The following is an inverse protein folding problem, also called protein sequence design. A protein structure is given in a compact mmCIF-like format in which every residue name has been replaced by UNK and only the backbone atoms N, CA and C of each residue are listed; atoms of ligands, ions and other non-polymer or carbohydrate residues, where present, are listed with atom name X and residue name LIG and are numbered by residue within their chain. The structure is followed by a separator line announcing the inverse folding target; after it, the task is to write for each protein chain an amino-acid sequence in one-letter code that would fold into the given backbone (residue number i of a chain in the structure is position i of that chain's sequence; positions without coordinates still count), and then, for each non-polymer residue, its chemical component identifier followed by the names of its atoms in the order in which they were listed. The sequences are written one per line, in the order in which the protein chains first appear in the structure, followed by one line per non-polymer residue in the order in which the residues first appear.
data_IF_915134306308
#
_entry.id   IF_915134306308
#
_cell.length_a   1.000
_cell.length_b   1.000
_cell.length_c   1.000
_cell.angle_alpha   90.00
_cell.angle_beta   90.00
_cell.angle_gamma   90.00
#
_symmetry.space_group_name_H-M   'P 1'
#
loop_
_entity.id
_entity.type
_entity.pdbx_description
1 polymer ?
#
# COMPACT_ATOMS: atom_id res chain seq x y z
N UNK A 1 -20.79 -3.04 53.22
CA UNK A 1 -21.96 -3.63 52.75
C UNK A 1 -22.37 -3.05 51.30
N UNK A 2 -21.26 -3.28 50.24
CA UNK A 2 -21.86 -4.26 49.21
C UNK A 2 -22.61 -3.85 48.57
N UNK A 3 -22.31 -3.42 47.13
CA UNK A 3 -22.14 -4.10 45.94
C UNK A 3 -23.93 -4.45 45.67
N UNK A 4 -24.01 -4.20 43.79
CA UNK A 4 -24.09 -4.62 42.55
C UNK A 4 -26.12 -4.73 43.15
N UNK A 5 -26.64 -3.77 41.94
CA UNK A 5 -27.20 -4.13 40.69
C UNK A 5 -28.04 -2.88 40.03
N UNK A 6 -27.29 -2.46 38.54
CA UNK A 6 -28.31 -2.81 37.65
C UNK A 6 -29.51 -2.78 37.45
N UNK A 7 -30.62 -2.07 36.91
CA UNK A 7 -30.52 -2.70 35.58
C UNK A 7 -31.85 -1.42 34.87
N UNK A 8 -30.92 -1.16 33.42
CA UNK A 8 -31.96 -0.26 32.32
C UNK A 8 -33.67 0.18 32.83
N UNK A 9 -33.38 1.53 32.17
CA UNK A 9 -34.11 1.60 31.41
C UNK A 9 -33.34 2.64 30.44
N UNK A 10 -34.07 1.96 28.85
CA UNK A 10 -33.56 2.35 27.68
C UNK A 10 -33.76 3.63 27.55
N UNK A 11 -32.69 4.94 27.48
CA UNK A 11 -33.10 5.68 26.18
C UNK A 11 -32.79 5.14 24.32
N UNK A 12 -34.31 5.46 23.89
CA UNK A 12 -34.08 5.38 22.71
C UNK A 12 -33.51 6.56 21.74
N UNK A 13 -32.18 6.33 21.68
CA UNK A 13 -31.45 6.76 20.63
C UNK A 13 -31.60 6.15 19.65
N UNK A 14 -32.40 7.05 18.67
CA UNK A 14 -32.91 6.74 17.66
C UNK A 14 -32.17 6.40 16.71
N UNK A 15 -31.12 4.92 15.85
CA UNK A 15 -30.55 4.71 15.14
C UNK A 15 -30.76 5.62 13.73
N UNK A 16 -30.25 6.24 13.42
CA UNK A 16 -29.63 7.05 12.59
C UNK A 16 -28.56 5.69 11.88
N UNK A 17 -29.85 5.15 11.04
CA UNK A 17 -29.09 4.30 9.63
C UNK A 17 -28.23 5.60 9.47
N UNK A 18 -26.86 5.68 8.96
CA UNK A 18 -25.59 5.85 8.18
C UNK A 18 -25.35 5.23 7.83
N UNK A 19 -26.28 5.20 6.33
CA UNK A 19 -26.32 4.05 5.45
C UNK A 19 -24.92 4.58 4.58
N UNK A 20 -23.60 4.05 5.36
CA UNK A 20 -22.73 4.36 4.45
C UNK A 20 -22.44 3.70 3.00
N UNK A 21 -21.47 4.08 1.92
CA UNK A 21 -21.57 3.54 0.68
C UNK A 21 -20.59 2.99 0.34
N UNK A 22 -20.25 2.00 0.13
CA UNK A 22 -18.59 1.73 -0.60
C UNK A 22 -18.67 2.25 -1.78
N UNK A 23 -17.28 3.03 -1.63
CA UNK A 23 -17.04 3.37 -3.37
C UNK A 23 -15.56 3.26 -3.44
N UNK A 24 -15.09 2.52 -4.96
CA UNK A 24 -13.81 2.54 -4.96
C UNK A 24 -13.20 3.64 -6.09
N UNK A 25 -11.95 3.85 -5.77
CA UNK A 25 -11.72 5.33 -6.40
C UNK A 25 -9.88 4.62 -7.14
N UNK A 26 -9.33 4.77 -8.05
CA UNK A 26 -8.42 4.29 -9.33
C UNK A 26 -7.96 5.43 -9.74
N UNK A 27 -8.03 6.99 -9.55
CA UNK A 27 -7.36 7.84 -10.11
C UNK A 27 -7.48 9.52 -9.41
N UNK A 28 -8.15 10.18 -9.75
CA UNK A 28 -8.21 11.57 -9.04
C UNK A 28 -8.71 11.41 -7.83
N UNK A 29 -9.21 10.74 -7.58
CA UNK A 29 -9.73 10.68 -5.93
C UNK A 29 -9.77 9.99 -4.98
N UNK A 30 -8.50 9.06 -5.63
CA UNK A 30 -7.47 8.54 -4.71
C UNK A 30 -6.69 9.31 -3.69
N UNK A 31 -6.44 9.04 -2.53
CA UNK A 31 -5.36 9.65 -1.38
C UNK A 31 -4.04 10.64 -2.35
N UNK A 32 -4.13 11.88 -2.14
CA UNK A 32 -3.25 12.86 -2.12
C UNK A 32 -3.32 12.98 -3.78
N UNK A 33 -4.46 12.65 -4.32
CA UNK A 33 -4.60 13.21 -5.96
C UNK A 33 -5.64 14.02 -6.25
N UNK A 34 -5.50 14.85 -7.07
CA UNK A 34 -5.68 16.37 -7.84
C UNK A 34 -7.68 16.22 -6.86
N UNK A 35 -8.13 15.64 -6.84
CA UNK A 35 -9.46 15.36 -6.13
C UNK A 35 -9.96 14.94 -4.89
N UNK A 36 -8.72 14.52 -4.32
CA UNK A 36 -9.15 13.97 -2.90
C UNK A 36 -10.04 14.74 -1.92
N UNK A 37 -9.31 16.22 -2.84
CA UNK A 37 -10.10 17.08 -1.13
C UNK A 37 -11.42 16.93 -1.39
N UNK A 38 -12.44 16.05 -2.14
CA UNK A 38 -13.81 15.76 -2.45
C UNK A 38 -14.23 14.14 -1.26
N UNK A 39 -13.10 13.93 -0.90
CA UNK A 39 -13.55 12.40 -0.36
C UNK A 39 -13.06 12.95 1.35
N UNK A 40 -13.73 14.30 1.63
CA UNK A 40 -13.00 14.36 3.37
C UNK A 40 -14.24 13.88 4.25
N UNK A 41 -15.42 13.45 3.64
CA UNK A 41 -16.47 12.61 4.50
C UNK A 41 -16.11 10.97 4.75
N UNK A 42 -14.39 10.90 3.87
CA UNK A 42 -14.99 9.25 3.22
C UNK A 42 -13.99 8.35 4.37
N UNK A 43 -13.90 7.52 4.92
CA UNK A 43 -13.60 6.90 5.75
C UNK A 43 -12.64 5.89 4.78
N UNK A 44 -11.32 5.66 4.62
CA UNK A 44 -10.42 4.89 4.02
C UNK A 44 -10.95 3.60 4.63
N UNK A 45 -11.06 2.81 3.90
CA UNK A 45 -11.38 1.32 4.12
C UNK A 45 -10.49 0.37 3.50
N UNK A 46 -9.49 0.49 2.72
CA UNK A 46 -8.36 -0.18 1.85
C UNK A 46 -7.72 1.12 1.00
N UNK A 47 -6.53 0.91 1.29
CA UNK A 47 -5.18 1.73 0.30
C UNK A 47 -4.95 0.84 -0.50
N UNK A 48 -5.03 -0.51 -0.75
CA UNK A 48 -4.54 -1.18 -1.49
C UNK A 48 -5.83 -2.33 -2.24
N UNK A 49 -6.73 -2.02 -2.76
CA UNK A 49 -7.98 -2.66 -3.02
C UNK A 49 -7.43 -2.56 -4.70
N UNK A 50 -8.14 -3.89 -5.20
CA UNK A 50 -8.30 -3.53 -6.96
C UNK A 50 -9.29 -4.03 -7.13
N UNK A 51 -9.91 -4.56 -8.52
CA UNK A 51 -11.21 -4.33 -9.15
C UNK A 51 -10.92 -4.81 -10.91
N UNK A 52 -11.91 -5.57 -11.27
CA UNK A 52 -11.98 -6.22 -12.93
C UNK A 52 -11.71 -5.14 -13.38
N UNK A 53 -11.27 -5.07 -14.62
CA UNK A 53 -10.70 -3.49 -15.65
C UNK A 53 -9.98 -3.12 -16.10
N UNK A 54 -10.02 -2.86 -16.87
CA UNK A 54 -8.26 -2.18 -18.01
C UNK A 54 -8.28 -0.84 -17.36
N UNK A 55 -7.43 -0.31 -16.91
CA UNK A 55 -7.15 1.45 -16.83
C UNK A 55 -6.25 1.95 -18.11
N UNK A 56 -6.80 2.90 -18.39
CA UNK A 56 -6.17 3.69 -19.39
C UNK A 56 -6.01 5.39 -19.40
N UNK A 57 -5.16 5.62 -20.10
CA UNK A 57 -4.89 7.01 -19.86
C UNK A 57 -6.10 8.04 -20.53
N UNK A 58 -6.65 8.74 -19.76
CA UNK A 58 -7.85 9.67 -20.33
C UNK A 58 -7.21 11.33 -20.99
N UNK A 59 -7.95 12.21 -21.20
CA UNK A 59 -7.63 13.40 -21.27
C UNK A 59 -6.98 14.31 -19.78
N UNK A 60 -5.77 14.74 -19.89
CA UNK A 60 -5.37 15.51 -18.73
C UNK A 60 -4.74 14.49 -17.73
N UNK A 61 -5.53 14.76 -16.20
CA UNK A 61 -5.03 13.96 -15.32
C UNK A 61 -6.21 12.59 -14.71
N UNK A 62 -7.06 12.37 -15.78
CA UNK A 62 -8.16 11.26 -15.45
C UNK A 62 -7.97 10.10 -16.01
N UNK A 63 -8.15 9.31 -15.41
CA UNK A 63 -7.63 7.45 -16.03
C UNK A 63 -8.88 7.04 -16.52
N UNK A 64 -9.28 6.64 -17.48
CA UNK A 64 -10.21 5.79 -17.92
C UNK A 64 -10.53 4.00 -17.52
N UNK A 65 -11.20 3.86 -16.57
CA UNK A 65 -11.21 2.56 -16.61
C UNK A 65 -12.50 1.85 -17.44
N UNK A 66 -12.20 1.05 -17.82
CA UNK A 66 -13.27 0.17 -18.99
C UNK A 66 -12.95 -1.35 -18.44
N UNK A 67 -14.25 -1.88 -18.33
CA UNK A 67 -14.67 -3.15 -18.15
C UNK A 67 -14.06 -4.24 -18.95
N UNK A 68 -13.09 -5.34 -18.11
CA UNK A 68 -12.38 -6.44 -18.75
C UNK A 68 -12.59 -7.64 -17.66
N UNK A 69 -12.61 -8.42 -17.78
CA UNK A 69 -12.56 -9.69 -16.96
C UNK A 69 -11.45 -10.38 -16.68
N UNK A 70 -10.14 -10.25 -17.49
CA UNK A 70 -9.16 -10.41 -17.58
C UNK A 70 -8.23 -9.91 -17.22
N UNK A 71 -8.42 -8.59 -16.71
CA UNK A 71 -7.04 -7.77 -16.55
C UNK A 71 -7.88 -6.57 -15.36
N UNK A 72 -6.78 -6.01 -14.25
CA UNK A 72 -7.51 -6.27 -13.12
C UNK A 72 -6.60 -3.98 -12.99
N UNK A 73 -7.55 -3.02 -11.91
CA UNK A 73 -7.16 -2.47 -12.09
C UNK A 73 -6.78 -1.85 -10.43
N UNK A 74 -5.70 -1.83 -9.75
CA UNK A 74 -5.43 -1.11 -8.36
C UNK A 74 -5.98 0.42 -8.00
N UNK A 75 -6.28 0.34 -6.73
CA UNK A 75 -6.89 1.58 -6.33
C UNK A 75 -7.18 1.72 -4.84
N UNK A 76 -8.16 2.10 -4.20
CA UNK A 76 -8.55 2.54 -2.68
C UNK A 76 -9.88 2.16 -2.73
N UNK A 77 -10.40 1.65 -1.67
CA UNK A 77 -12.04 1.29 -1.30
C UNK A 77 -12.47 2.31 0.11
N UNK A 78 -13.28 3.15 0.25
CA UNK A 78 -13.85 3.97 1.09
C UNK A 78 -15.22 3.66 1.07
N UNK A 79 -15.18 4.27 2.32
CA UNK A 79 -17.06 4.41 3.00
C UNK A 79 -17.24 6.26 3.10
N UNK A 80 -18.23 6.26 2.21
CA UNK A 80 -19.02 7.76 2.20
C UNK A 80 -20.34 7.61 2.61
N UNK A 81 -20.95 8.80 2.99
CA UNK A 81 -22.24 8.97 3.29
C UNK A 81 -23.16 9.22 1.78
N UNK A 82 -24.29 8.61 1.16
CA UNK A 82 -24.57 8.82 -0.07
C UNK A 82 -24.76 10.49 0.03
N UNK A 83 -24.80 11.18 0.72
CA UNK A 83 -25.06 12.60 0.49
C UNK A 83 -23.29 12.78 -0.91
N UNK A 84 -22.34 12.70 -0.15
CA UNK A 84 -20.90 13.05 -0.85
C UNK A 84 -20.97 11.97 -2.07
N UNK A 85 -22.11 10.67 -2.49
CA UNK A 85 -21.62 10.14 -3.39
C UNK A 85 -23.01 10.71 -4.32
N UNK A 86 -23.33 11.28 -4.37
CA UNK A 86 -24.21 12.30 -5.36
C UNK A 86 -23.18 13.60 -5.82
N UNK A 87 -22.47 13.83 -5.17
CA UNK A 87 -20.87 14.78 -5.44
C UNK A 87 -20.29 14.74 -6.15
N UNK A 88 -19.83 13.06 -5.63
CA UNK A 88 -18.98 12.51 -6.96
C UNK A 88 -19.55 12.25 -8.44
N UNK A 89 -21.02 11.52 -8.39
CA UNK A 89 -21.97 11.65 -9.17
C UNK A 89 -21.53 13.11 -10.35
N UNK A 90 -21.92 13.99 -10.04
CA UNK A 90 -21.56 15.55 -10.52
C UNK A 90 -20.31 15.74 -11.05
N UNK A 91 -19.51 15.25 -10.35
CA UNK A 91 -18.12 15.47 -10.49
C UNK A 91 -17.59 14.64 -12.18
N UNK A 92 -17.85 13.32 -11.67
CA UNK A 92 -17.70 12.13 -12.58
C UNK A 92 -18.84 12.38 -13.74
N UNK A 93 -19.33 13.24 -13.80
CA UNK A 93 -20.77 13.41 -15.30
C UNK A 93 -21.86 12.03 -15.60
N UNK A 94 -21.72 11.71 -13.78
CA UNK A 94 -22.58 10.36 -14.16
C UNK A 94 -24.20 11.08 -13.84
N UNK A 95 -24.87 10.69 -14.82
CA UNK A 95 -26.45 10.67 -14.90
C UNK A 95 -27.62 9.49 -14.81
N UNK A 96 -28.39 9.37 -14.34
CA UNK A 96 -29.30 8.49 -14.87
C UNK A 96 -30.43 9.03 -15.95
N UNK A 97 -30.22 10.19 -15.82
CA UNK A 97 -31.14 10.82 -17.10
C UNK A 97 -30.55 11.20 -18.55
N UNK A 98 -29.37 11.18 -18.26
CA UNK A 98 -28.63 11.56 -19.83
C UNK A 98 -28.26 9.90 -20.55
N UNK A 99 -28.19 10.04 -21.65
CA UNK A 99 -29.02 9.01 -22.97
C UNK A 99 -27.04 8.70 -22.63
N UNK A 100 -26.17 9.77 -22.71
CA UNK A 100 -24.88 10.09 -23.01
C UNK A 100 -23.71 10.54 -21.86
N UNK A 101 -23.81 9.73 -20.09
CA UNK A 101 -23.07 9.96 -19.39
C UNK A 101 -21.48 9.92 -19.81
N UNK A 102 -20.72 10.75 -19.14
CA UNK A 102 -19.26 10.78 -18.77
C UNK A 102 -18.76 9.45 -18.80
N UNK A 103 -18.99 9.57 -16.94
CA UNK A 103 -18.81 7.84 -16.74
C UNK A 103 -20.16 7.64 -16.52
N UNK A 104 -20.13 6.14 -16.03
CA UNK A 104 -21.26 5.25 -15.54
C UNK A 104 -21.07 4.44 -14.36
N UNK A 105 -21.48 4.49 -13.32
CA UNK A 105 -21.37 4.02 -11.91
C UNK A 105 -22.28 3.00 -11.98
N UNK A 106 -21.67 2.40 -11.78
CA UNK A 106 -21.96 0.37 -10.97
C UNK A 106 -21.76 0.09 -9.97
N UNK A 107 -22.30 -1.03 -9.50
CA UNK A 107 -21.72 -1.63 -8.74
C UNK A 107 -20.41 -3.13 -8.91
N UNK A 108 -19.96 -3.08 -8.20
CA UNK A 108 -18.61 -3.90 -8.30
C UNK A 108 -18.09 -4.75 -7.40
N UNK A 109 -17.82 -6.00 -8.03
CA UNK A 109 -16.51 -6.41 -6.75
C UNK A 109 -15.18 -6.17 -6.42
N UNK A 110 -15.09 -5.34 -5.25
CA UNK A 110 -13.85 -5.35 -5.31
C UNK A 110 -12.84 -6.03 -4.42
N UNK A 111 -11.91 -6.77 -4.37
CA UNK A 111 -10.73 -7.62 -3.71
C UNK A 111 -10.09 -6.31 -2.55
N UNK A 112 -9.98 -6.65 -1.50
CA UNK A 112 -9.28 -6.27 -0.57
C UNK A 112 -8.15 -6.75 0.10
N UNK A 113 -7.35 -6.32 0.88
CA UNK A 113 -5.84 -7.63 1.68
C UNK A 113 -7.20 -8.03 3.18
N UNK A 114 -8.52 -7.24 3.11
CA UNK A 114 -9.03 -8.10 4.34
C UNK A 114 -10.40 -8.79 3.59
N UNK A 115 -10.81 -8.90 2.49
CA UNK A 115 -11.43 -10.28 1.65
C UNK A 115 -12.61 -9.02 0.68
N UNK A 116 -13.20 -9.59 -0.42
CA UNK A 116 -13.72 -9.30 -1.02
C UNK A 116 -15.22 -8.42 -0.81
N UNK A 117 -15.63 -7.25 -1.29
CA UNK A 117 -16.91 -6.48 -1.34
C UNK A 117 -17.62 -5.59 -2.05
N UNK A 118 -18.89 -5.31 -2.12
CA UNK A 118 -19.29 -4.17 -3.31
C UNK A 118 -19.42 -3.32 -3.02
N UNK A 119 -18.71 -2.45 -4.18
CA UNK A 119 -18.40 -0.79 -4.39
C UNK A 119 -18.81 -0.38 -5.18
N UNK A 120 -19.35 1.00 -5.13
CA UNK A 120 -20.08 1.61 -6.26
C UNK A 120 -18.60 1.93 -7.28
N UNK A 121 -18.41 1.88 -8.62
CA UNK A 121 -17.17 2.36 -9.32
C UNK A 121 -17.78 2.90 -10.20
N UNK A 122 -16.95 3.97 -11.18
CA UNK A 122 -16.95 4.49 -12.29
C UNK A 122 -16.75 4.32 -13.27
N UNK A 123 -17.10 3.50 -14.59
CA UNK A 123 -16.72 3.17 -15.03
C UNK A 123 -16.48 4.35 -16.68
N UNK A 124 -15.82 3.97 -17.55
CA UNK A 124 -15.81 4.61 -18.59
C UNK A 124 -16.62 3.73 -20.05
N UNK A 125 -17.64 4.69 -20.53
CA UNK A 125 -18.98 3.58 -20.92
C UNK A 125 -18.30 3.07 -22.87
N UNK A 126 -17.68 3.64 -23.13
CA UNK A 126 -16.83 3.98 -24.32
C UNK A 126 -15.76 3.31 -24.92
N UNK A 127 -15.09 3.03 -25.80
CA UNK A 127 -13.74 2.19 -26.18
C UNK A 127 -12.60 3.58 -25.68
N UNK A 128 -11.95 3.38 -25.04
CA UNK A 128 -10.22 3.99 -24.40
C UNK A 128 -10.18 4.34 -25.88
N UNK A 129 -9.50 5.62 -25.97
CA UNK A 129 -8.59 5.97 -27.06
C UNK A 129 -6.94 6.16 -26.85
N UNK A 130 -7.01 6.14 -25.44
CA UNK A 130 -5.64 6.65 -24.30
C UNK A 130 -5.10 4.52 -24.69
N UNK A 131 -3.38 5.02 -23.32
CA UNK A 131 -2.96 3.91 -23.72
C UNK A 131 -2.93 3.33 -22.52
N UNK A 132 -2.67 2.31 -22.78
CA UNK A 132 -2.89 1.00 -21.50
C UNK A 132 -2.03 1.84 -19.67
N UNK A 133 -2.64 2.24 -18.94
CA UNK A 133 -2.10 2.77 -17.69
C UNK A 133 -0.88 1.54 -17.17
N UNK A 134 0.18 1.51 -17.30
CA UNK A 134 1.08 0.56 -16.83
C UNK A 134 1.21 0.62 -15.29
N UNK A 135 1.43 -0.90 -14.52
CA UNK A 135 1.43 -1.28 -13.50
C UNK A 135 -0.16 -1.13 -12.99
N UNK A 136 -0.95 -0.98 -14.27
CA UNK A 136 -2.23 -0.79 -13.88
C UNK A 136 -3.02 0.01 -12.66
N UNK A 137 -2.15 1.00 -12.35
CA UNK A 137 -2.10 1.94 -10.91
C UNK A 137 -1.55 3.21 -11.29
N UNK A 138 -2.93 4.18 -11.34
CA UNK A 138 -2.85 5.67 -11.71
C UNK A 138 -1.62 5.95 -10.96
N UNK A 139 -1.62 5.61 -9.75
CA UNK A 139 -0.66 6.71 -8.72
C UNK A 139 0.50 6.07 -8.94
N UNK A 140 0.39 5.17 -9.30
CA UNK A 140 2.44 4.34 -9.84
C UNK A 140 2.69 4.94 -10.72
N UNK A 141 1.38 4.93 -11.79
CA UNK A 141 2.26 5.46 -13.20
C UNK A 141 2.46 6.92 -13.35
N UNK A 142 1.71 7.87 -12.64
CA UNK A 142 1.84 9.20 -12.87
C UNK A 142 3.57 9.70 -11.82
N UNK A 143 3.33 8.53 -10.55
CA UNK A 143 4.65 9.05 -9.39
C UNK A 143 6.28 8.55 -10.31
N UNK A 144 6.63 7.36 -11.29
CA UNK A 144 7.71 7.13 -11.73
C UNK A 144 7.90 7.87 -13.38
N UNK A 145 7.21 8.75 -13.22
CA UNK A 145 7.39 9.74 -14.11
C UNK A 145 8.29 11.25 -13.66
N UNK A 146 8.69 11.20 -12.39
CA UNK A 146 9.54 12.14 -11.84
C UNK A 146 10.99 11.95 -12.47
N UNK A 147 11.74 12.55 -12.71
CA UNK A 147 13.05 12.35 -12.79
C UNK A 147 13.76 11.86 -11.41
N UNK A 148 13.24 12.34 -10.32
CA UNK A 148 13.71 11.77 -8.78
C UNK A 148 12.48 11.50 -7.81
N UNK A 149 12.19 10.61 -7.16
CA UNK A 149 11.59 10.34 -6.43
C UNK A 149 11.56 9.71 -4.68
N UNK A 150 11.24 9.58 -4.42
CA UNK A 150 11.31 8.75 -2.90
C UNK A 150 10.69 6.97 -2.80
N UNK A 151 11.71 6.57 -2.53
CA UNK A 151 11.72 4.75 -2.17
C UNK A 151 12.16 4.32 -1.09
N UNK A 152 10.89 3.58 -0.21
CA UNK A 152 10.77 2.98 0.63
C UNK A 152 10.81 1.80 0.92
N UNK A 153 11.92 1.26 1.57
CA UNK A 153 12.39 0.44 1.77
C UNK A 153 12.23 -0.20 3.36
N UNK A 154 11.54 -1.26 3.24
CA UNK A 154 11.12 -2.17 4.69
C UNK A 154 11.85 -3.78 4.79
N UNK A 155 12.64 -3.37 3.78
CA UNK A 155 12.85 -5.08 3.84
C UNK A 155 14.69 -4.78 3.20
N UNK A 156 15.22 -6.32 2.49
CA UNK A 156 16.69 -6.26 2.36
C UNK A 156 17.30 -5.42 1.60
N UNK A 157 16.55 -4.28 1.07
CA UNK A 157 16.56 -2.93 0.25
C UNK A 157 17.19 -1.59 1.24
N UNK A 158 17.07 -2.28 2.71
CA UNK A 158 17.32 -1.00 3.86
C UNK A 158 18.99 -1.86 3.85
N UNK A 159 19.36 -2.29 3.51
CA UNK A 159 20.89 -2.76 3.74
C UNK A 159 21.80 -2.59 1.76
N UNK A 160 23.14 -2.53 2.24
CA UNK A 160 23.55 -2.03 1.09
C UNK A 160 24.66 -2.90 0.60
N UNK A 161 24.54 -4.26 0.99
CA UNK A 161 25.31 -5.44 0.56
C UNK A 161 24.73 -6.41 -0.66
N UNK A 162 23.88 -6.21 -1.13
CA UNK A 162 23.46 -6.56 -2.13
C UNK A 162 23.27 -5.57 -3.48
N UNK A 163 23.27 -4.65 -2.87
CA UNK A 163 23.73 -2.96 -4.32
C UNK A 163 24.80 -3.39 -4.54
N UNK A 164 26.30 -3.33 -3.07
CA UNK A 164 27.49 -3.30 -3.97
C UNK A 164 27.69 -4.82 -4.78
N UNK A 165 26.96 -6.06 -4.35
CA UNK A 165 27.20 -6.94 -4.93
C UNK A 165 26.85 -6.77 -6.92
N UNK A 166 25.55 -6.52 -6.76
CA UNK A 166 25.40 -5.90 -8.50
C UNK A 166 25.73 -4.54 -9.01
N UNK A 167 26.56 -4.24 -7.94
CA UNK A 167 27.37 -2.36 -8.77
C UNK A 167 26.89 -1.48 -8.41
N UNK A 168 25.75 -1.46 -7.98
CA UNK A 168 24.41 0.03 -7.90
C UNK A 168 24.31 0.79 -6.54
N UNK A 169 25.18 0.17 -5.82
CA UNK A 169 25.20 1.12 -4.27
C UNK A 169 24.99 2.96 -5.08
N UNK A 170 26.13 3.05 -5.54
CA UNK A 170 26.02 4.22 -5.95
C UNK A 170 24.57 4.69 -6.73
N UNK A 171 23.45 4.06 -6.81
CA UNK A 171 22.74 5.13 -7.18
C UNK A 171 21.93 5.12 -5.97
N UNK A 172 22.06 4.67 -5.03
CA UNK A 172 21.64 4.29 -3.71
C UNK A 172 21.90 5.47 -2.37
N UNK A 173 22.45 6.19 -2.74
CA UNK A 173 23.57 7.15 -1.71
C UNK A 173 23.17 8.52 -1.26
N UNK A 174 21.67 8.87 -1.75
CA UNK A 174 20.78 9.76 -0.78
C UNK A 174 19.31 9.48 -0.37
N UNK A 175 20.03 9.06 0.82
CA UNK A 175 19.20 8.33 2.13
C UNK A 175 18.90 9.83 2.66
N UNK A 176 17.50 9.72 3.05
CA UNK A 176 16.21 10.64 3.68
C UNK A 176 16.35 10.36 4.96
N UNK A 177 16.50 9.39 5.66
CA UNK A 177 16.63 8.55 6.75
C UNK A 177 15.54 8.06 7.08
N UNK A 178 14.46 7.99 8.29
CA UNK A 178 13.73 6.78 8.87
C UNK A 178 12.82 6.99 8.03
N UNK A 179 11.90 6.56 7.70
CA UNK A 179 10.44 6.23 7.17
C UNK A 179 9.27 5.51 8.17
N UNK A 180 8.42 6.20 8.36
CA UNK A 180 7.20 5.31 9.11
C UNK A 180 5.90 5.23 8.53
N UNK A 181 5.60 4.20 7.78
CA UNK A 181 4.19 3.80 7.32
C UNK A 181 3.16 3.26 8.45
N UNK A 182 2.25 4.29 8.22
CA UNK A 182 1.20 3.96 9.08
C UNK A 182 -0.30 3.42 8.41
N UNK A 183 -0.90 1.67 9.49
CA UNK A 183 -1.70 1.54 9.12
C UNK A 183 -1.64 0.10 8.56
N UNK A 184 0.00 -0.15 8.51
CA UNK A 184 0.52 -1.55 7.91
C UNK A 184 1.68 -2.07 8.66
N UNK A 185 1.38 -3.70 8.17
CA UNK A 185 2.62 -4.59 9.41
C UNK A 185 3.54 -4.86 8.55
N UNK A 186 4.68 -5.30 8.81
CA UNK A 186 5.81 -6.06 8.20
C UNK A 186 5.05 -7.50 8.51
N UNK A 187 4.98 -8.14 6.99
CA UNK A 187 4.44 -9.31 7.14
C UNK A 187 5.48 -10.29 5.82
N UNK A 188 5.71 -11.79 6.07
CA UNK A 188 6.34 -11.88 4.99
C UNK A 188 5.78 -12.99 4.55
N UNK A 189 5.02 -12.74 3.72
CA UNK A 189 4.24 -13.46 2.79
C UNK A 189 3.99 -14.26 1.44
N UNK A 190 6.16 -13.90 0.81
CA UNK A 190 5.68 -14.68 -0.39
C UNK A 190 6.86 -15.44 -0.13
N UNK A 191 7.26 -16.84 -0.70
CA UNK A 191 8.23 -17.97 -0.63
C UNK A 191 8.90 -18.04 -1.71
N UNK A 192 9.93 -18.46 -1.24
CA UNK A 192 11.25 -18.86 -2.12
C UNK A 192 11.09 -20.40 -1.56
N UNK A 193 12.51 -21.27 -2.35
CA UNK A 193 13.18 -22.49 -1.96
C UNK A 193 13.74 -22.27 -0.58
N UNK A 194 14.44 -21.08 -0.44
CA UNK A 194 14.97 -20.78 0.93
C UNK A 194 14.18 -20.47 2.04
N UNK A 195 13.04 -19.86 2.09
CA UNK A 195 12.42 -19.49 2.87
C UNK A 195 11.19 -18.15 2.60
N UNK A 196 10.62 -17.00 2.91
CA UNK A 196 9.67 -15.98 2.85
C UNK A 196 10.41 -14.67 2.66
N UNK A 197 10.02 -13.75 2.50
CA UNK A 197 10.78 -12.76 2.02
C UNK A 197 9.80 -11.43 2.50
N UNK A 198 10.08 -10.08 2.41
CA UNK A 198 9.41 -8.92 3.75
C UNK A 198 8.20 -8.31 2.91
N UNK A 199 7.10 -8.01 3.32
CA UNK A 199 6.40 -7.89 3.14
C UNK A 199 5.40 -6.77 3.48
N UNK A 200 4.71 -5.76 2.66
CA UNK A 200 3.69 -4.87 3.64
C UNK A 200 1.75 -5.26 3.72
N UNK A 201 1.21 -5.55 4.57
CA UNK A 201 -0.06 -5.47 4.70
C UNK A 201 -0.62 -4.94 5.28
N UNK A 202 -1.56 -4.12 5.23
CA UNK A 202 -2.86 -3.39 5.65
C UNK A 202 -3.14 -4.02 6.94
N UNK A 203 -2.99 -3.09 8.05
CA UNK A 203 -3.38 -3.82 9.55
C UNK A 203 -3.79 -2.40 10.46
N UNK A 204 -4.95 -1.77 10.33
CA UNK A 204 -5.25 -0.45 11.34
C UNK A 204 -4.59 -0.79 13.06
N UNK A 205 -3.87 0.54 12.85
CA UNK A 205 -3.35 0.43 14.46
C UNK A 205 -1.92 -0.23 14.61
N UNK A 206 -1.04 -0.56 13.43
CA UNK A 206 0.42 -1.22 13.42
C UNK A 206 0.94 -0.23 12.36
N UNK A 207 2.02 0.08 12.36
CA UNK A 207 3.35 0.90 11.53
C UNK A 207 4.22 -0.13 11.14
N UNK A 208 5.10 0.26 10.06
CA UNK A 208 6.58 -0.39 9.03
C UNK A 208 7.07 1.11 9.36
N UNK A 209 8.18 0.66 10.13
CA UNK A 209 9.25 1.62 9.64
C UNK A 209 10.57 1.31 8.90
N UNK A 210 10.57 2.26 8.30
CA UNK A 210 11.93 1.61 6.75
C UNK A 210 12.65 2.85 6.58
N UNK A 211 13.90 2.80 5.33
CA UNK A 211 14.75 3.66 4.93
C UNK A 211 13.93 4.17 3.70
N UNK A 212 14.20 5.73 4.08
CA UNK A 212 14.02 6.59 2.84
C UNK A 212 14.60 6.64 1.78
N UNK A 213 15.15 6.11 0.81
CA UNK A 213 16.00 6.87 -0.66
C UNK A 213 15.44 7.95 -1.38
N UNK A 214 15.93 8.67 -1.93
CA UNK A 214 15.94 9.50 -3.23
C UNK A 214 16.54 8.65 -4.44
N UNK A 215 15.79 8.29 -5.06
CA UNK A 215 16.11 7.77 -6.08
C UNK A 215 16.05 7.87 -7.29
N UNK A 216 16.80 8.17 -8.52
CA UNK A 216 17.07 8.71 -10.21
C UNK A 216 15.93 6.86 -10.97
N UNK A 217 16.02 7.36 -12.26
CA UNK A 217 15.20 6.83 -13.18
C UNK A 217 16.45 4.81 -13.12
N UNK A 218 17.19 4.88 -13.22
CA UNK A 218 18.21 3.96 -13.47
C UNK A 218 18.57 2.94 -11.98
N UNK A 219 17.51 3.29 -10.89
CA UNK A 219 17.62 2.65 -9.69
C UNK A 219 16.25 2.52 -9.51
N UNK A 220 15.40 2.81 -10.29
CA UNK A 220 13.82 2.42 -10.31
C UNK A 220 13.76 1.10 -11.38
N UNK A 221 14.56 1.28 -12.25
CA UNK A 221 14.32 0.04 -13.61
C UNK A 221 15.23 -1.43 -12.96
N UNK A 222 16.29 -0.90 -11.62
CA UNK A 222 16.61 -1.74 -11.42
C UNK A 222 15.87 -2.56 -9.98
N UNK A 223 15.05 -1.51 -9.35
CA UNK A 223 14.22 -1.87 -8.23
C UNK A 223 13.16 -3.00 -8.85
N UNK A 224 12.50 -2.49 -10.03
CA UNK A 224 11.68 -3.22 -10.44
C UNK A 224 11.79 -4.49 -10.85
N UNK A 225 13.27 -4.62 -11.82
CA UNK A 225 13.72 -6.31 -11.83
C UNK A 225 13.58 -6.69 -10.48
N UNK A 226 14.86 -6.72 -9.85
CA UNK A 226 15.04 -6.63 -8.16
C UNK A 226 13.70 -7.18 -7.58
N UNK A 227 12.38 -6.80 -8.24
CA UNK A 227 11.28 -6.91 -6.96
C UNK A 227 10.61 -7.74 -8.20
N UNK A 228 10.97 -8.09 -9.05
CA UNK A 228 10.23 -9.18 -9.56
C UNK A 228 9.05 -8.94 -10.40
N UNK A 229 8.59 -7.81 -10.64
CA UNK A 229 7.62 -6.80 -11.13
C UNK A 229 6.68 -7.46 -12.36
N UNK A 230 7.79 -7.88 -13.15
CA UNK A 230 7.62 -8.51 -14.57
C UNK A 230 7.40 -9.92 -14.12
N UNK A 231 7.42 -10.87 -13.62
CA UNK A 231 6.87 -12.04 -13.01
C UNK A 231 6.30 -12.04 -12.11
N UNK A 232 5.22 -10.74 -11.71
CA UNK A 232 4.04 -10.88 -10.56
C UNK A 232 4.57 -10.85 -9.61
N UNK A 233 5.80 -10.91 -8.62
CA UNK A 233 6.42 -11.50 -7.44
C UNK A 233 5.72 -10.61 -6.87
N UNK A 234 5.81 -9.24 -7.08
CA UNK A 234 5.77 -7.78 -6.15
C UNK A 234 4.95 -6.88 -6.92
N UNK A 235 4.14 -6.08 -6.71
CA UNK A 235 3.79 -5.37 -7.84
C UNK A 235 4.49 -3.44 -6.84
N UNK A 236 4.88 -2.37 -7.57
CA UNK A 236 4.80 -1.33 -7.71
C UNK A 236 3.55 -0.89 -6.81
N UNK A 237 4.05 0.28 -5.45
CA UNK A 237 2.58 0.57 -4.80
C UNK A 237 2.92 2.30 -4.40
N UNK A 238 2.58 3.10 -4.31
CA UNK A 238 2.33 4.20 -3.35
C UNK A 238 1.94 4.62 -2.22
N UNK A 239 2.72 4.77 -1.05
CA UNK A 239 2.53 4.77 -0.14
C UNK A 239 3.08 5.96 1.07
N UNK A 240 2.31 6.48 1.66
CA UNK A 240 2.47 7.82 2.51
C UNK A 240 3.20 7.56 3.61
N UNK A 241 4.84 8.07 3.84
CA UNK A 241 5.28 7.88 4.42
C UNK A 241 5.39 8.89 5.17
N UNK A 242 5.56 9.35 6.81
CA UNK A 242 6.17 10.21 7.66
C UNK A 242 7.53 10.21 8.21
N UNK A 243 8.22 11.21 7.39
CA UNK A 243 9.75 11.38 7.41
C UNK A 243 10.42 11.16 9.29
N UNK A 244 11.45 11.54 9.39
CA UNK A 244 11.98 12.02 10.46
C UNK A 244 11.69 13.41 11.23
N UNK A 245 11.73 14.79 10.59
CA UNK A 245 10.91 15.84 10.33
C UNK A 245 9.41 16.21 11.16
N UNK A 246 9.11 14.65 10.70
CA UNK A 246 7.40 14.70 11.30
C UNK A 246 5.97 14.69 9.87
N UNK A 247 6.81 15.75 8.60
CA UNK A 247 6.43 15.70 7.14
C UNK A 247 6.22 14.33 6.41
N UNK A 248 4.48 14.03 6.43
CA UNK A 248 4.26 13.23 5.47
C UNK A 248 4.45 13.52 3.92
N UNK A 249 5.03 12.40 3.09
CA UNK A 249 5.38 12.31 1.44
C UNK A 249 4.72 11.06 1.35
N UNK A 250 4.73 10.95 -0.19
CA UNK A 250 4.34 9.98 -1.14
C UNK A 250 5.97 9.43 -1.31
N UNK A 251 5.82 8.21 -1.41
CA UNK A 251 7.27 7.13 -1.68
C UNK A 251 6.50 6.01 -2.92
N UNK A 252 7.83 5.45 -3.54
CA UNK A 252 7.36 4.06 -4.15
C UNK A 252 7.93 3.41 -3.42
N UNK A 253 6.80 2.29 -3.43
CA UNK A 253 7.06 0.95 -2.43
C UNK A 253 6.73 -0.39 -3.41
N UNK A 254 6.81 -1.44 -2.92
CA UNK A 254 6.48 -2.37 -3.32
C UNK A 254 5.53 -3.22 -2.56
N UNK A 255 4.87 -4.22 -3.08
CA UNK A 255 3.68 -4.94 -2.88
C UNK A 255 3.79 -6.36 -2.79
N UNK A 256 4.09 -7.46 -2.05
CA UNK A 256 3.47 -8.97 -2.76
C UNK A 256 1.84 -8.86 -3.53
N UNK A 257 2.18 -9.59 -4.40
CA UNK A 257 0.86 -9.85 -5.38
C UNK A 257 -0.33 -10.96 -4.99
N UNK A 258 0.68 -12.14 -4.78
CA UNK A 258 -0.13 -13.19 -4.01
C UNK A 258 0.49 -13.58 -2.92
N UNK A 259 -0.34 -12.80 -1.93
CA UNK A 259 -0.21 -13.21 -0.35
C UNK A 259 -0.02 -14.85 0.18
N UNK A 260 0.60 -15.48 0.16
CA UNK A 260 0.89 -16.68 1.40
C UNK A 260 0.68 -16.54 2.59
N UNK A 261 0.47 -17.55 3.66
CA UNK A 261 1.10 -17.79 5.00
C UNK A 261 2.17 -17.86 5.37
N UNK A 262 2.18 -16.92 6.27
CA UNK A 262 3.49 -16.02 6.86
C UNK A 262 4.27 -17.30 6.95
N UNK A 263 5.46 -17.45 6.78
CA UNK A 263 7.02 -18.67 7.28
C UNK A 263 8.02 -17.73 7.45
N UNK A 264 8.98 -18.42 8.16
CA UNK A 264 10.21 -17.53 8.89
C UNK A 264 10.79 -17.73 7.78
N UNK A 265 12.01 -16.09 7.42
CA UNK A 265 13.07 -16.40 6.10
C UNK A 265 13.70 -16.64 6.76
N UNK A 266 15.34 -17.33 5.75
CA UNK A 266 16.05 -17.48 5.95
C UNK A 266 17.18 -16.56 6.58
N UNK A 267 18.10 -16.92 7.02
CA UNK A 267 18.97 -15.81 8.02
C UNK A 267 19.76 -15.21 7.35
N UNK A 268 20.45 -15.47 6.04
CA UNK A 268 20.76 -14.21 4.95
C UNK A 268 19.90 -13.12 5.11
N UNK A 269 18.96 -13.57 5.04
CA UNK A 269 18.03 -12.38 4.69
C UNK A 269 17.14 -11.25 5.86
N UNK A 270 17.37 -12.37 6.96
CA UNK A 270 17.13 -11.69 8.45
C UNK A 270 18.11 -10.51 8.90
N UNK A 271 19.88 -11.41 8.26
CA UNK A 271 20.73 -10.84 8.53
C UNK A 271 20.77 -9.13 7.95
N UNK A 272 19.95 -9.24 6.42
CA UNK A 272 20.25 -8.30 5.77
C UNK A 272 19.07 -7.02 6.18
N UNK A 273 17.62 -7.55 6.43
CA UNK A 273 16.87 -6.70 7.07
C UNK A 273 17.79 -5.98 8.77
N UNK A 274 18.68 -6.67 9.22
CA UNK A 274 18.34 -6.28 10.84
C UNK A 274 19.81 -5.62 10.54
N UNK A 275 20.59 -5.91 9.64
CA UNK A 275 21.54 -4.79 9.11
C UNK A 275 21.55 -3.49 8.85
N UNK A 276 20.34 -3.56 7.98
CA UNK A 276 19.89 -2.64 7.33
C UNK A 276 19.21 -1.37 8.03
N UNK A 277 18.16 -1.95 9.32
CA UNK A 277 17.69 -1.12 9.70
C UNK A 277 18.25 -0.60 11.20
N UNK A 278 19.35 -1.27 11.56
CA UNK A 278 19.76 -0.78 13.14
C UNK A 278 20.58 0.50 12.32
N UNK A 279 20.69 0.76 11.03
CA UNK A 279 21.63 2.36 11.09
C UNK A 279 20.50 3.03 11.10
N UNK A 280 19.35 3.29 10.69
CA UNK A 280 17.82 4.02 10.31
C UNK A 280 16.93 3.94 11.44
N UNK A 281 16.92 2.97 11.84
CA UNK A 281 15.15 2.33 12.36
C UNK A 281 15.37 2.92 14.14
N UNK A 282 13.70 3.59 14.62
CA UNK A 282 14.35 3.04 16.38
C UNK A 282 14.46 2.02 16.83
N UNK A 283 15.39 2.36 17.95
CA UNK A 283 15.44 1.35 18.98
C UNK A 283 14.23 0.59 19.44
N UNK A 284 13.11 1.11 19.42
CA UNK A 284 11.86 -0.26 19.76
C UNK A 284 11.41 -0.44 18.40
N UNK A 285 11.52 0.05 17.18
CA UNK A 285 11.32 -0.89 16.05
C UNK A 285 12.11 -2.04 15.81
N UNK A 286 13.60 -1.84 16.14
CA UNK A 286 14.60 -2.87 16.17
C UNK A 286 14.36 -3.89 16.96
N UNK A 287 13.80 -3.56 18.42
CA UNK A 287 14.09 -4.62 19.42
C UNK A 287 12.72 -5.22 19.22
N UNK A 288 11.64 -5.16 18.59
CA UNK A 288 10.30 -5.90 17.78
C UNK A 288 10.96 -6.81 16.38
N UNK A 289 11.81 -6.05 15.66
CA UNK A 289 12.34 -7.30 14.57
C UNK A 289 13.09 -8.20 15.01
N UNK A 290 13.77 -7.96 16.11
CA UNK A 290 14.81 -9.07 16.65
C UNK A 290 13.79 -9.77 17.95
N UNK A 291 12.90 -9.48 18.69
CA UNK A 291 12.12 -10.37 19.10
C UNK A 291 11.49 -11.41 17.90
N UNK A 292 10.42 -10.55 17.26
CA UNK A 292 9.83 -11.82 15.82
C UNK A 292 10.57 -12.48 15.13
N UNK A 293 12.41 -11.84 14.54
CA UNK A 293 13.27 -13.46 14.16
C UNK A 293 13.37 -14.06 15.52
N UNK A 294 13.97 -14.05 16.69
CA UNK A 294 14.63 -14.79 17.53
C UNK A 294 13.49 -15.61 18.35
N UNK A 295 11.85 -15.49 18.74
CA UNK A 295 11.05 -15.66 19.64
C UNK A 295 9.94 -16.31 19.19
N UNK A 296 9.59 -15.57 17.81
CA UNK A 296 8.59 -15.91 16.83
C UNK A 296 8.49 -17.25 16.06
N UNK A 297 9.63 -17.00 15.05
CA UNK A 297 10.05 -17.46 14.06
C UNK A 297 11.11 -18.01 14.02
N UNK A 298 11.90 -17.69 15.17
CA UNK A 298 13.35 -19.14 15.41
C UNK A 298 13.74 -19.14 14.18
N UNK A 299 14.19 -17.47 13.77
CA UNK A 299 15.11 -18.12 12.83
C UNK A 299 16.23 -18.77 12.73
N UNK A 300 17.11 -19.77 12.11
CA UNK A 300 17.91 -20.54 12.43
C UNK A 300 19.44 -19.09 12.78
N UNK A 301 20.00 -19.33 13.78
CA UNK A 301 21.62 -18.71 13.98
C UNK A 301 21.33 -16.95 14.42
N UNK A 302 20.00 -16.34 14.03
CA UNK A 302 19.88 -15.21 14.55
C UNK A 302 20.40 -14.65 16.17
N UNK A 303 19.59 -15.37 17.07
CA UNK A 303 20.63 -15.71 18.21
C UNK A 303 21.60 -15.55 18.59
N UNK A 304 22.73 -16.06 17.86
CA UNK A 304 23.85 -16.25 17.80
C UNK A 304 24.80 -15.16 17.41
N UNK A 305 24.04 -14.66 16.32
CA UNK A 305 24.19 -13.55 15.18
C UNK A 305 24.38 -12.27 16.52
N UNK A 306 23.00 -11.76 17.32
CA UNK A 306 23.04 -10.59 18.31
C UNK A 306 23.96 -10.95 19.24
N UNK A 307 24.35 -12.31 19.53
CA UNK A 307 25.29 -12.74 20.78
C UNK A 307 26.73 -12.12 20.10
N UNK A 308 26.74 -12.10 18.88
CA UNK A 308 28.23 -11.78 18.45
C UNK A 308 28.31 -9.96 18.43
N UNK A 309 27.25 -10.03 18.51
CA UNK A 309 27.21 -8.18 17.88
C UNK A 309 27.14 -7.19 19.32
N UNK A 310 27.27 -8.19 20.71
CA UNK A 310 27.13 -7.87 22.06
C UNK A 310 26.05 -7.39 22.67
N UNK A 311 24.69 -7.99 22.04
CA UNK A 311 23.24 -7.99 22.75
C UNK A 311 23.37 -8.72 23.61
N UNK A 312 23.03 -7.62 24.78
CA UNK A 312 22.16 -9.08 26.60
C UNK A 312 21.06 -8.71 26.22
N UNK A 313 20.47 -9.65 27.22
CA UNK A 313 19.14 -10.28 27.04
C UNK A 313 18.43 -9.10 28.51
#
# INVERSE_FOLDING_TARGET
MQDQRRTFYQLKICSRRNNGMNVFVYGSLCKNQENHHFMKEATCLSEQAFVKGKLYTGHSYYPLLVKSEEEITYGELYEIPSSLLKELDQLEGYSTLSEDPYFVRERSEVSTPHGVTEAFVYYWPREAKGEAVHNHDWKVHRYIQKDRLHYFAYGSCMDNSRLCDHGVDHLFTSIKGKGELNGYRLAFSTHFEDGSRADITEHPGDHVEGVVYEVGKEAREYLYQREGVETRVYRPTIVHVTGDDGITFQALSFTVIEKKAEIAPPFHYAEEIHRGGLKYLSENYMKSIEYKFMEEWKVPEFKTYLQRKGWRQ
#
